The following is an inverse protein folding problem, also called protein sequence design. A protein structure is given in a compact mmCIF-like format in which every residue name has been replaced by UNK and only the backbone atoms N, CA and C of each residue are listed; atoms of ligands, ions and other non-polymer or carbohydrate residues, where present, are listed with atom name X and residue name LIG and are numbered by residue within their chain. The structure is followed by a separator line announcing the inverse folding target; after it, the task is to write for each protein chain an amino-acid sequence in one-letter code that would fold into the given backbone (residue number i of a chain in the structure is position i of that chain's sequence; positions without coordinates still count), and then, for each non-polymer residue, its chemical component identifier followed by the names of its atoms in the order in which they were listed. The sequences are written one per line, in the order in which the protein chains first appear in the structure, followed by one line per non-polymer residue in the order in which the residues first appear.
data_IF_147817833224
#
_entry.id   IF_147817833224
#
_cell.length_a   1.000
_cell.length_b   1.000
_cell.length_c   1.000
_cell.angle_alpha   90.00
_cell.angle_beta   90.00
_cell.angle_gamma   90.00
#
_symmetry.space_group_name_H-M   'P 1'
#
loop_
_entity.id
_entity.type
_entity.pdbx_description
1 polymer ?
#
# COMPACT_ATOMS: atom_id res chain seq x y z
N UNK A 1 4.37 3.80 12.86
CA UNK A 1 4.83 2.27 12.49
C UNK A 1 5.13 2.72 10.81
N UNK A 2 6.25 1.89 10.24
CA UNK A 2 7.02 1.70 8.98
C UNK A 2 6.79 0.46 8.30
N UNK A 3 6.18 0.92 6.59
CA UNK A 3 6.44 -0.58 5.95
C UNK A 3 7.46 0.02 4.76
N UNK A 4 8.34 -0.73 4.08
CA UNK A 4 9.02 -0.32 2.96
C UNK A 4 9.64 -1.00 2.43
N UNK A 5 9.96 -1.05 0.57
CA UNK A 5 9.30 -1.67 -0.32
C UNK A 5 7.92 -3.00 -0.76
N UNK A 6 7.20 -2.73 0.22
CA UNK A 6 6.16 -3.30 0.04
C UNK A 6 5.23 -4.05 -1.27
N UNK A 7 5.55 -5.37 -1.43
CA UNK A 7 5.19 -5.72 -2.95
C UNK A 7 4.15 -6.72 -3.04
N UNK A 8 2.98 -6.96 -3.82
CA UNK A 8 1.92 -7.65 -3.38
C UNK A 8 2.09 -8.17 -5.24
N UNK A 9 1.82 -9.45 -5.46
CA UNK A 9 1.35 -10.30 -6.40
C UNK A 9 -0.40 -11.47 -5.82
N UNK A 10 -1.19 -11.25 -7.13
CA UNK A 10 -2.33 -12.15 -7.60
C UNK A 10 -1.55 -13.12 -8.70
N UNK A 11 -1.54 -14.21 -8.37
CA UNK A 11 -1.25 -14.79 -9.68
C UNK A 11 0.42 -13.98 -10.60
N UNK A 12 0.32 -13.74 -12.01
CA UNK A 12 0.93 -12.88 -12.43
C UNK A 12 0.82 -11.32 -12.53
N UNK A 13 0.06 -10.65 -11.71
CA UNK A 13 -0.19 -9.93 -11.57
C UNK A 13 0.42 -8.74 -10.67
N UNK A 14 1.39 -7.90 -10.22
CA UNK A 14 1.59 -7.35 -9.78
C UNK A 14 0.82 -6.29 -9.19
N UNK A 15 0.03 -6.20 -7.65
CA UNK A 15 -0.96 -5.28 -7.57
C UNK A 15 -0.11 -4.28 -6.27
N UNK A 16 0.54 -4.66 -5.45
CA UNK A 16 1.77 -2.79 -5.06
C UNK A 16 2.90 -3.45 -5.29
N UNK A 17 3.57 -2.28 -6.26
CA UNK A 17 5.09 -2.49 -6.57
C UNK A 17 5.67 -1.21 -5.56
N UNK A 18 6.86 -1.81 -4.74
CA UNK A 18 7.40 -0.82 -3.82
C UNK A 18 6.84 0.45 -3.09
N UNK A 19 5.48 -0.15 -2.25
CA UNK A 19 5.75 1.05 -1.88
C UNK A 19 5.90 0.98 -0.09
N UNK A 20 6.47 2.45 -0.30
CA UNK A 20 6.87 2.83 1.33
C UNK A 20 5.80 3.76 2.27
N UNK A 21 5.05 3.10 3.30
CA UNK A 21 4.38 4.38 4.37
C UNK A 21 4.78 4.21 5.55
N UNK A 22 4.61 5.58 5.95
CA UNK A 22 5.16 5.84 7.61
C UNK A 22 4.06 6.24 7.85
N UNK A 23 3.32 5.86 9.32
CA UNK A 23 1.94 6.39 9.94
C UNK A 23 2.19 6.55 11.57
N UNK A 24 2.03 7.99 11.96
CA UNK A 24 2.41 8.31 12.68
C UNK A 24 1.51 7.70 14.20
N UNK A 25 2.42 7.92 15.65
CA UNK A 25 0.82 7.71 16.51
C UNK A 25 -0.50 8.64 16.84
N UNK A 26 -1.20 8.29 16.44
CA UNK A 26 -2.59 9.15 16.76
C UNK A 26 -3.05 9.75 14.97
N UNK A 27 -1.83 9.26 14.12
CA UNK A 27 -2.47 10.08 12.96
C UNK A 27 -3.57 8.62 12.26
N UNK A 28 -4.44 9.58 11.35
CA UNK A 28 -6.21 8.48 10.69
C UNK A 28 -5.45 8.93 9.30
N UNK A 29 -5.08 7.57 8.63
CA UNK A 29 -4.70 7.31 7.16
C UNK A 29 -5.88 6.90 6.66
N UNK A 30 -6.13 7.84 5.04
CA UNK A 30 -7.32 6.90 4.58
C UNK A 30 -6.71 7.09 2.84
N UNK A 31 -6.56 5.52 2.15
CA UNK A 31 -6.13 5.29 0.92
C UNK A 31 -7.49 5.47 -0.01
N UNK A 32 -7.55 6.40 -1.01
CA UNK A 32 -8.07 6.95 -2.34
C UNK A 32 -7.55 6.22 -3.71
N UNK A 33 -8.53 6.16 -4.37
CA UNK A 33 -8.55 5.36 -5.97
C UNK A 33 -9.69 4.64 -6.45
N UNK A 34 -9.50 4.03 -7.90
CA UNK A 34 -10.34 3.42 -8.46
C UNK A 34 -10.01 1.97 -7.98
N UNK A 35 -11.27 1.04 -7.77
CA UNK A 35 -11.16 -0.63 -7.77
C UNK A 35 -10.09 -1.33 -8.03
N UNK A 36 -9.61 -1.60 -7.37
CA UNK A 36 -8.55 -3.00 -8.19
C UNK A 36 -6.84 -2.23 -8.13
N UNK A 37 -6.98 -0.76 -7.38
CA UNK A 37 -5.80 0.21 -7.41
C UNK A 37 -4.59 -0.77 -6.63
N UNK A 38 -5.23 -1.41 -5.55
CA UNK A 38 -3.88 -1.51 -4.52
C UNK A 38 -3.97 -1.20 -2.99
N UNK A 39 -5.17 -0.46 -3.30
CA UNK A 39 -5.92 0.50 -1.80
C UNK A 39 -6.11 -1.16 -1.13
#
# INVERSE_FOLDING_TARGET
MAAFGLRKSYGRRRVVDDVTLHVEPGEVVGLLGANGAGK
#
